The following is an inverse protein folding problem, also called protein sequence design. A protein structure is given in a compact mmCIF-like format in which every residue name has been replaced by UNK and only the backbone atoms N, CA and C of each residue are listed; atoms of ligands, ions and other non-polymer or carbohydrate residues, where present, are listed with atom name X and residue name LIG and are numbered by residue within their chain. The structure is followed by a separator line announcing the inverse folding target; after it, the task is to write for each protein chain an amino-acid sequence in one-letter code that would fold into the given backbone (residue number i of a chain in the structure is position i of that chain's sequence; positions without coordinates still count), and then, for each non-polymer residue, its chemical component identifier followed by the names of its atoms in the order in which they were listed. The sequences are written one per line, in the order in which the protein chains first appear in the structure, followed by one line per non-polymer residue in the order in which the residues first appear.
data_IF_302193433487
#
_entry.id   IF_302193433487
#
_cell.length_a   1.000
_cell.length_b   1.000
_cell.length_c   1.000
_cell.angle_alpha   90.00
_cell.angle_beta   90.00
_cell.angle_gamma   90.00
#
_symmetry.space_group_name_H-M   'P 1'
#
loop_
_entity.id
_entity.type
_entity.pdbx_description
1 polymer ?
#
# COMPACT_ATOMS: atom_id res chain seq x y z
N UNK A 1 28.08 15.13 -22.38
CA UNK A 1 27.47 16.33 -21.46
C UNK A 1 28.14 15.90 -20.50
N UNK A 2 29.08 17.30 -20.01
CA UNK A 2 29.95 16.85 -18.38
C UNK A 2 28.68 18.03 -17.12
N UNK A 3 28.62 18.00 -15.91
CA UNK A 3 27.97 18.83 -15.22
C UNK A 3 28.83 20.05 -15.37
N UNK A 4 30.40 20.32 -15.39
CA UNK A 4 30.63 21.03 -15.42
C UNK A 4 30.65 21.96 -16.74
N UNK A 5 30.53 21.52 -18.24
CA UNK A 5 30.09 22.29 -19.26
C UNK A 5 28.52 22.86 -19.12
N UNK A 6 27.79 21.84 -18.30
CA UNK A 6 26.31 22.30 -17.86
C UNK A 6 26.52 23.56 -17.53
N UNK A 7 27.05 23.67 -16.16
CA UNK A 7 27.13 24.92 -15.02
C UNK A 7 27.74 25.79 -15.72
N UNK A 8 28.76 26.19 -16.91
CA UNK A 8 29.57 27.00 -17.62
C UNK A 8 28.26 27.52 -18.60
N UNK A 9 26.71 26.50 -19.54
CA UNK A 9 26.10 27.12 -19.79
C UNK A 9 25.21 27.71 -19.66
N UNK A 10 24.99 27.68 -18.23
CA UNK A 10 23.76 28.15 -17.70
C UNK A 10 24.04 29.60 -16.47
N UNK A 11 25.41 29.61 -16.55
CA UNK A 11 26.45 30.61 -15.54
C UNK A 11 26.07 30.89 -13.95
N UNK A 12 25.74 29.58 -13.79
CA UNK A 12 25.79 28.84 -12.16
C UNK A 12 25.80 28.27 -11.98
N UNK A 13 26.08 27.78 -10.45
CA UNK A 13 26.84 26.38 -10.13
C UNK A 13 25.46 25.55 -9.36
N UNK A 14 25.67 24.38 -10.20
CA UNK A 14 24.16 23.41 -9.50
C UNK A 14 24.47 22.70 -8.38
N UNK A 15 26.02 22.37 -8.18
CA UNK A 15 26.23 21.32 -7.00
C UNK A 15 27.48 22.76 -6.52
N UNK A 16 26.89 22.63 -5.17
CA UNK A 16 28.40 22.74 -3.73
C UNK A 16 29.15 22.10 -3.36
N UNK A 17 29.56 22.48 -2.45
CA UNK A 17 30.45 21.34 -1.48
C UNK A 17 30.30 22.30 -0.46
N UNK A 18 29.41 21.68 0.61
CA UNK A 18 29.64 22.20 1.98
C UNK A 18 30.12 20.88 2.88
N UNK A 19 31.11 21.08 4.02
CA UNK A 19 32.04 20.17 4.98
C UNK A 19 32.05 18.94 4.39
N UNK A 20 33.05 18.87 2.73
CA UNK A 20 33.60 17.62 2.07
C UNK A 20 31.93 17.03 1.83
N UNK A 21 30.95 17.52 2.02
CA UNK A 21 29.69 16.56 1.08
C UNK A 21 28.81 17.33 -0.25
N UNK A 22 28.93 16.72 -0.84
CA UNK A 22 27.81 17.38 -2.42
C UNK A 22 26.75 17.67 -2.26
N UNK A 23 26.47 18.62 -2.47
CA UNK A 23 24.98 19.44 -2.07
C UNK A 23 24.40 19.98 -3.17
N UNK A 24 23.00 20.11 -3.54
CA UNK A 24 22.15 21.31 -4.45
C UNK A 24 22.70 22.47 -3.97
N UNK A 25 23.10 23.43 -4.85
CA UNK A 25 23.13 25.26 -4.79
C UNK A 25 21.20 25.37 -4.87
N UNK A 26 20.52 26.33 -4.80
CA UNK A 26 19.62 26.99 -4.95
C UNK A 26 18.74 27.27 -6.28
N UNK A 27 19.93 27.48 -7.25
CA UNK A 27 20.16 26.93 -8.84
C UNK A 27 20.06 25.45 -8.99
N UNK A 28 20.98 24.31 -8.23
CA UNK A 28 20.46 23.22 -8.66
C UNK A 28 18.98 22.63 -8.27
N UNK A 29 18.38 23.05 -7.28
CA UNK A 29 16.73 22.40 -6.86
C UNK A 29 16.31 23.03 -8.13
N UNK A 30 16.16 24.18 -8.48
CA UNK A 30 15.00 24.60 -9.40
C UNK A 30 15.81 24.31 -11.20
N UNK A 31 17.43 24.03 -10.94
CA UNK A 31 17.39 22.87 -12.49
C UNK A 31 16.88 21.65 -12.49
N UNK A 32 16.67 20.91 -11.15
CA UNK A 32 16.48 19.70 -10.84
C UNK A 32 14.89 19.64 -11.35
N UNK A 33 14.19 20.17 -10.60
CA UNK A 33 12.69 20.11 -10.73
C UNK A 33 12.18 20.60 -12.35
N UNK A 34 13.29 21.56 -13.07
CA UNK A 34 13.19 21.63 -14.38
C UNK A 34 12.94 20.56 -15.28
N UNK A 35 14.33 19.43 -14.96
CA UNK A 35 14.64 18.90 -15.75
C UNK A 35 13.91 17.45 -15.31
N UNK A 36 13.27 17.51 -14.51
CA UNK A 36 12.51 16.51 -13.61
C UNK A 36 10.94 16.41 -14.49
N UNK A 37 10.41 18.03 -14.34
CA UNK A 37 9.51 18.30 -15.15
C UNK A 37 9.37 18.04 -17.19
N UNK A 38 10.62 18.19 -17.42
CA UNK A 38 11.54 18.30 -18.83
C UNK A 38 11.10 16.52 -19.48
N UNK A 39 11.70 15.69 -18.55
CA UNK A 39 11.57 14.36 -18.66
C UNK A 39 10.12 13.92 -18.42
N UNK A 40 9.34 14.28 -18.14
CA UNK A 40 8.05 14.04 -17.69
C UNK A 40 7.32 14.27 -18.89
N UNK A 41 7.09 15.69 -19.32
CA UNK A 41 6.66 16.17 -20.22
C UNK A 41 6.95 15.22 -21.61
N UNK A 42 8.69 15.00 -21.73
CA UNK A 42 8.49 13.55 -22.61
C UNK A 42 8.37 12.68 -22.82
N UNK A 43 8.04 12.15 -21.61
CA UNK A 43 7.43 10.88 -21.27
C UNK A 43 6.24 10.57 -21.59
N UNK A 44 5.23 11.53 -21.34
CA UNK A 44 3.59 11.66 -21.84
C UNK A 44 3.52 12.02 -23.33
N UNK A 45 4.82 12.82 -23.92
CA UNK A 45 4.79 12.59 -25.49
C UNK A 45 4.41 11.37 -26.02
N UNK A 46 5.39 10.56 -25.92
CA UNK A 46 6.09 9.60 -25.77
C UNK A 46 4.80 8.28 -25.55
N UNK A 47 4.17 8.20 -24.34
CA UNK A 47 3.04 7.67 -24.35
C UNK A 47 1.66 7.77 -25.39
N UNK A 48 1.62 9.41 -25.36
CA UNK A 48 0.80 9.94 -26.64
C UNK A 48 0.54 9.40 -28.08
N UNK A 49 2.12 9.34 -28.23
CA UNK A 49 2.41 8.46 -29.84
C UNK A 49 2.59 7.19 -29.88
N UNK A 50 2.46 6.44 -28.36
CA UNK A 50 2.49 5.26 -28.61
C UNK A 50 1.05 4.56 -28.56
N UNK A 51 -0.01 5.30 -28.10
CA UNK A 51 -1.22 4.94 -28.11
C UNK A 51 -1.72 5.51 -29.36
N UNK A 52 -1.59 6.47 -30.50
CA UNK A 52 -1.45 6.61 -31.82
C UNK A 52 -1.21 5.43 -32.75
N UNK A 53 0.05 4.88 -32.09
CA UNK A 53 0.51 3.29 -33.00
C UNK A 53 0.06 1.83 -32.87
N UNK A 54 -0.48 1.67 -33.68
CA UNK A 54 -1.22 0.02 -33.30
C UNK A 54 -0.19 -0.96 -32.97
N UNK A 55 0.80 -0.68 -32.92
CA UNK A 55 2.25 -1.58 -32.42
C UNK A 55 2.76 -1.72 -31.01
N UNK A 56 2.68 -0.03 -30.49
CA UNK A 56 3.24 0.38 -29.71
C UNK A 56 3.10 -0.49 -28.23
N UNK A 57 4.53 -0.95 -27.57
CA UNK A 57 4.04 -1.40 -26.56
C UNK A 57 4.20 -0.55 -24.93
N UNK A 58 3.21 -0.57 -24.45
CA UNK A 58 2.76 0.29 -23.33
C UNK A 58 3.04 -0.76 -22.15
N UNK A 59 4.28 0.20 -21.05
CA UNK A 59 4.89 -0.26 -19.54
C UNK A 59 3.94 0.26 -18.74
N UNK A 60 3.55 -0.46 -17.61
CA UNK A 60 2.91 0.16 -16.71
C UNK A 60 3.91 -0.26 -15.48
N UNK A 61 3.24 0.49 -14.57
CA UNK A 61 4.55 0.33 -13.08
C UNK A 61 3.76 0.30 -11.98
N UNK A 62 3.31 -0.93 -11.45
CA UNK A 62 1.63 -1.01 -10.44
C UNK A 62 2.95 -1.39 -9.15
N UNK A 63 2.70 -0.37 -7.85
CA UNK A 63 2.95 -0.49 -6.89
C UNK A 63 1.75 -1.22 -5.83
N UNK A 64 2.14 -2.41 -4.88
CA UNK A 64 0.86 -3.08 -4.14
C UNK A 64 1.79 -3.86 -2.89
N UNK A 65 1.64 -3.51 -1.72
CA UNK A 65 1.82 -3.96 -0.94
C UNK A 65 1.44 -5.74 -1.01
N UNK A 66 2.45 -6.55 -0.38
CA UNK A 66 2.98 -8.30 -0.52
C UNK A 66 1.17 -8.94 -0.65
N UNK A 67 0.83 -8.68 0.40
CA UNK A 67 -0.52 -9.21 1.42
C UNK A 67 -1.59 -9.12 0.00
N UNK A 68 -1.90 -7.67 -0.18
CA UNK A 68 -2.81 -7.36 -1.10
C UNK A 68 -2.36 -7.73 -2.82
N UNK A 69 -1.27 -8.08 -3.37
CA UNK A 69 -1.05 -8.47 -4.60
C UNK A 69 -1.56 -9.94 -4.37
N UNK A 70 -0.93 -10.81 -3.33
CA UNK A 70 -1.58 -12.21 -3.42
C UNK A 70 -3.24 -12.31 -3.46
N UNK A 71 -3.74 -11.31 -3.27
CA UNK A 71 -5.26 -11.35 -3.12
C UNK A 71 -5.82 -11.11 -4.41
N UNK A 72 -5.77 -9.76 -4.75
CA UNK A 72 -5.99 -8.56 -6.00
C UNK A 72 -5.43 -8.92 -6.83
N UNK A 73 -4.41 -9.19 -7.37
CA UNK A 73 -4.07 -9.58 -8.40
C UNK A 73 -4.06 -10.93 -9.59
N UNK A 74 -4.51 -11.78 -9.30
CA UNK A 74 -4.80 -13.10 -9.84
C UNK A 74 -5.89 -12.99 -10.61
N UNK A 75 -6.92 -12.50 -9.90
CA UNK A 75 -8.49 -12.08 -10.62
C UNK A 75 -8.10 -10.83 -11.37
N UNK A 76 -7.82 -10.03 -11.26
CA UNK A 76 -7.60 -8.77 -11.97
C UNK A 76 -6.72 -8.79 -13.20
N UNK A 77 -5.47 -9.86 -12.98
CA UNK A 77 -4.89 -9.37 -14.21
C UNK A 77 -5.05 -10.76 -15.02
N UNK A 78 -5.67 -11.48 -14.37
CA UNK A 78 -6.78 -12.72 -15.51
C UNK A 78 -7.28 -11.89 -16.55
N UNK A 79 -8.13 -11.25 -16.00
CA UNK A 79 -9.22 -10.02 -16.84
C UNK A 79 -8.27 -8.74 -17.30
N UNK A 80 -7.14 -8.57 -16.80
CA UNK A 80 -6.71 -7.45 -18.03
C UNK A 80 -5.59 -8.35 -18.96
N UNK A 81 -5.02 -9.47 -18.63
CA UNK A 81 -4.65 -10.26 -20.25
C UNK A 81 -5.67 -10.79 -21.24
N UNK A 82 -6.47 -10.63 -20.71
CA UNK A 82 -7.53 -11.33 -21.69
C UNK A 82 -8.41 -10.28 -23.02
N UNK A 83 -7.75 -9.09 -22.68
CA UNK A 83 -7.76 -7.83 -23.05
C UNK A 83 -6.83 -6.76 -23.76
N UNK A 84 -6.13 -6.58 -22.63
CA UNK A 84 -4.50 -6.09 -22.82
C UNK A 84 -3.83 -6.84 -24.14
N UNK A 85 -3.32 -6.48 -25.04
CA UNK A 85 -2.28 -6.56 -26.07
C UNK A 85 -1.09 -5.69 -26.04
N UNK A 86 -0.10 -6.31 -25.78
CA UNK A 86 1.60 -5.44 -26.38
C UNK A 86 1.12 -4.78 -24.69
N UNK A 87 0.99 -4.96 -23.64
CA UNK A 87 1.44 -3.94 -22.39
C UNK A 87 2.13 -4.82 -21.36
N UNK A 88 3.28 -4.31 -21.28
CA UNK A 88 4.37 -4.46 -20.06
C UNK A 88 3.78 -4.33 -18.66
N UNK A 89 3.78 -5.43 -17.66
CA UNK A 89 3.43 -4.95 -16.77
C UNK A 89 4.28 -5.14 -15.16
N UNK A 90 4.31 -4.49 -14.79
CA UNK A 90 5.84 -3.83 -13.81
C UNK A 90 4.98 -4.30 -12.52
N UNK A 91 5.67 -5.09 -11.60
CA UNK A 91 4.61 -5.10 -10.23
C UNK A 91 5.82 -5.07 -9.30
N UNK A 92 5.58 -4.33 -8.51
CA UNK A 92 6.77 -3.30 -7.29
C UNK A 92 5.60 -3.97 -6.03
N UNK A 93 6.59 -4.83 -5.30
CA UNK A 93 5.64 -5.41 -4.09
C UNK A 93 6.47 -4.76 -3.10
N UNK A 94 6.07 -3.65 -2.10
CA UNK A 94 7.16 -2.74 -1.20
C UNK A 94 6.03 -2.47 -0.14
N UNK A 95 6.81 -2.25 1.08
CA UNK A 95 5.71 -1.82 2.28
C UNK A 95 4.87 -0.53 1.63
N UNK A 96 3.94 0.57 2.09
CA UNK A 96 3.17 1.19 1.61
C UNK A 96 3.95 2.45 1.86
N UNK A 97 4.68 2.88 2.59
CA UNK A 97 5.66 4.17 2.44
C UNK A 97 6.56 4.40 1.66
N UNK A 98 7.63 3.16 1.25
CA UNK A 98 8.17 2.94 0.45
C UNK A 98 7.73 3.23 -1.26
N UNK A 99 6.17 2.60 -1.67
CA UNK A 99 5.07 2.87 -2.79
C UNK A 99 5.04 4.56 -2.97
N UNK A 100 4.85 4.83 -2.07
CA UNK A 100 4.61 6.30 -1.87
C UNK A 100 5.88 7.30 -2.47
N UNK A 101 6.90 6.79 -2.00
CA UNK A 101 8.39 7.70 -2.08
C UNK A 101 8.60 7.03 -3.59
N UNK A 102 8.56 5.94 -4.00
CA UNK A 102 8.32 5.68 -4.92
C UNK A 102 7.63 6.18 -6.50
N UNK A 103 6.07 6.34 -6.22
CA UNK A 103 5.16 7.05 -7.05
C UNK A 103 5.69 8.78 -6.92
N UNK A 104 6.23 9.44 -5.59
CA UNK A 104 6.81 10.53 -5.92
C UNK A 104 7.72 10.96 -6.72
N UNK A 105 8.37 9.54 -6.98
CA UNK A 105 10.07 10.20 -7.76
C UNK A 105 9.84 9.43 -9.12
N UNK A 106 7.72 8.89 -9.58
CA UNK A 106 8.15 8.92 -11.02
C UNK A 106 8.69 7.41 -11.38
N UNK A 107 8.34 6.54 -10.25
CA UNK A 107 9.26 5.46 -10.34
C UNK A 107 7.95 4.22 -10.85
N UNK A 108 6.56 4.75 -10.36
CA UNK A 108 5.86 4.24 -10.67
C UNK A 108 4.40 4.87 -11.12
N UNK A 109 3.60 4.40 -11.83
CA UNK A 109 2.14 5.02 -12.74
C UNK A 109 1.04 4.89 -11.40
N UNK A 110 1.06 3.71 -11.25
CA UNK A 110 -0.31 3.59 -9.68
C UNK A 110 -0.04 3.16 -8.61
N UNK A 111 -0.42 3.21 -7.57
CA UNK A 111 -0.11 2.19 -6.40
C UNK A 111 -1.90 2.04 -5.83
N UNK A 112 -2.30 0.54 -5.42
CA UNK A 112 -3.14 0.31 -4.32
C UNK A 112 -2.51 0.48 -2.83
N UNK A 113 -2.91 2.02 -2.28
CA UNK A 113 -2.61 2.33 -0.74
C UNK A 113 -3.91 3.09 -0.15
N UNK A 114 -4.19 3.78 0.55
CA UNK A 114 -4.78 4.35 1.50
C UNK A 114 -4.71 6.28 0.50
N UNK A 115 -5.20 6.96 1.08
CA UNK A 115 -5.62 8.05 -0.06
C UNK A 115 -3.75 8.29 0.69
N UNK A 116 -3.53 9.50 -0.28
CA UNK A 116 -2.48 10.13 -0.57
C UNK A 116 -2.65 11.67 0.46
N UNK A 117 -1.78 12.43 0.99
CA UNK A 117 -1.73 13.45 1.44
C UNK A 117 -1.80 14.32 0.51
N UNK A 118 -1.00 14.21 -0.12
CA UNK A 118 -1.42 15.73 -1.16
C UNK A 118 -2.18 15.49 -2.01
N UNK A 119 -3.24 16.29 -2.26
CA UNK A 119 -4.69 16.19 -2.99
C UNK A 119 -4.59 17.04 -4.23
N UNK A 120 -2.91 17.71 -3.84
CA UNK A 120 -3.29 18.69 -5.28
C UNK A 120 -2.63 17.72 -6.71
N UNK A 121 -1.97 17.29 -6.21
CA UNK A 121 -0.69 16.40 -7.73
C UNK A 121 -1.39 14.66 -7.70
N UNK A 122 -1.76 14.39 -6.51
CA UNK A 122 -1.88 13.35 -6.30
C UNK A 122 -3.87 12.70 -6.60
N UNK A 123 -4.03 12.21 -7.44
CA UNK A 123 -5.50 11.28 -7.92
C UNK A 123 -5.62 10.25 -6.37
N UNK A 124 -6.49 10.34 -5.61
CA UNK A 124 -6.84 9.18 -4.70
C UNK A 124 -8.31 8.67 -4.70
N UNK A 125 -8.62 7.72 -5.24
CA UNK A 125 -9.88 7.39 -6.03
C UNK A 125 -9.97 5.78 -5.06
N UNK A 126 -10.93 5.96 -3.99
CA UNK A 126 -11.83 4.98 -3.06
C UNK A 126 -12.22 3.73 -3.77
N UNK A 127 -12.18 2.51 -3.61
CA UNK A 127 -12.83 1.54 -4.38
C UNK A 127 -13.05 0.46 -3.03
N UNK A 128 -12.51 1.47 -2.04
CA UNK A 128 -12.60 0.21 -1.00
C UNK A 128 -13.06 0.49 0.17
N UNK A 129 -13.21 0.08 1.27
CA UNK A 129 -13.18 0.47 2.97
C UNK A 129 -12.58 -0.95 3.49
N UNK A 130 -12.23 -1.18 4.39
CA UNK A 130 -11.82 -2.60 4.71
C UNK A 130 -11.67 -2.38 6.64
N UNK A 131 -12.20 -3.43 7.27
CA UNK A 131 -11.96 -3.46 8.97
C UNK A 131 -10.67 -3.84 9.28
N UNK A 132 -10.35 -3.60 10.54
CA UNK A 132 -9.09 -4.42 10.90
C UNK A 132 -9.95 -5.21 12.36
N UNK A 133 -9.36 -6.59 11.91
CA UNK A 133 -9.91 -7.80 13.06
C UNK A 133 -8.72 -7.81 13.83
N UNK A 134 -9.18 -8.64 14.78
CA UNK A 134 -8.33 -9.30 16.32
C UNK A 134 -8.06 -10.96 15.20
N UNK A 135 -7.07 -11.28 15.00
CA UNK A 135 -6.82 -12.81 14.61
C UNK A 135 -6.16 -13.20 15.93
N UNK A 136 -7.09 -14.53 16.18
CA UNK A 136 -6.73 -15.49 17.13
C UNK A 136 -6.79 -17.05 17.03
N UNK A 137 -5.96 -18.01 17.47
CA UNK A 137 -5.83 -19.40 17.21
C UNK A 137 -7.13 -19.67 17.19
N UNK A 138 -8.13 -20.33 17.05
CA UNK A 138 -9.29 -20.87 16.90
C UNK A 138 -9.66 -21.87 18.27
N UNK A 139 -8.34 -22.76 18.81
CA UNK A 139 -8.54 -23.10 20.00
C UNK A 139 -8.82 -21.97 20.92
N UNK A 140 -8.51 -21.02 20.91
CA UNK A 140 -8.52 -19.42 22.11
C UNK A 140 -10.38 -19.35 21.79
N UNK A 141 -10.63 -19.58 20.71
CA UNK A 141 -12.40 -19.09 21.04
C UNK A 141 -13.03 -19.74 22.33
N UNK A 142 -13.50 -20.67 23.11
CA UNK A 142 -13.92 -20.74 24.59
C UNK A 142 -12.90 -19.96 25.82
N UNK A 143 -12.01 -19.65 25.22
CA UNK A 143 -11.73 -18.44 26.35
C UNK A 143 -11.92 -16.68 25.42
N UNK A 144 -11.86 -16.57 24.43
CA UNK A 144 -12.24 -15.08 24.05
C UNK A 144 -13.51 -14.93 24.61
N UNK A 145 -14.75 -16.36 23.92
CA UNK A 145 -16.32 -16.02 24.75
C UNK A 145 -16.48 -14.56 26.00
N UNK A 146 -15.73 -15.28 27.21
CA UNK A 146 -15.82 -14.02 27.95
C UNK A 146 -15.55 -12.58 27.52
N UNK A 147 -15.03 -12.21 26.77
CA UNK A 147 -14.83 -11.03 26.26
C UNK A 147 -15.26 -10.81 24.76
N UNK A 148 -16.32 -11.36 24.95
CA UNK A 148 -17.20 -11.28 23.30
C UNK A 148 -18.31 -10.00 24.40
N UNK A 149 -18.73 -9.10 23.52
CA UNK A 149 -20.04 -8.24 23.28
C UNK A 149 -21.27 -8.56 22.87
N UNK A 150 -22.10 -8.38 23.10
CA UNK A 150 -23.57 -8.82 22.72
C UNK A 150 -23.47 -8.70 20.83
N UNK A 151 -22.70 -7.45 20.93
CA UNK A 151 -22.76 -7.61 19.18
C UNK A 151 -21.57 -8.55 18.49
N UNK A 152 -20.70 -9.30 19.38
CA UNK A 152 -19.90 -10.19 18.86
C UNK A 152 -18.28 -9.14 18.42
N UNK A 153 -18.38 -8.57 18.96
CA UNK A 153 -17.32 -7.54 18.78
C UNK A 153 -16.42 -7.79 20.32
N UNK A 154 -15.09 -8.45 20.34
CA UNK A 154 -13.97 -8.20 21.17
C UNK A 154 -13.65 -7.27 21.94
N UNK A 155 -13.40 -7.16 23.27
CA UNK A 155 -13.27 -6.29 24.61
C UNK A 155 -11.60 -6.67 24.64
N UNK A 156 -10.62 -5.75 24.79
CA UNK A 156 -9.37 -5.68 24.78
C UNK A 156 -9.49 -5.60 26.82
N UNK A 157 -9.44 -6.48 27.63
CA UNK A 157 -9.45 -6.21 28.90
C UNK A 157 -8.33 -7.19 29.56
N UNK A 158 -7.45 -6.68 30.96
CA UNK A 158 -6.73 -7.07 31.62
C UNK A 158 -6.52 -9.23 31.35
N UNK A 159 -7.92 -9.35 31.70
CA UNK A 159 -8.02 -10.91 31.56
C UNK A 159 -7.23 -11.27 29.79
N UNK A 160 -7.10 -10.50 29.08
CA UNK A 160 -6.73 -11.50 27.80
C UNK A 160 -5.10 -11.50 27.93
N UNK A 161 -4.66 -12.82 28.28
CA UNK A 161 -3.10 -13.27 28.68
C UNK A 161 -2.69 -13.79 27.34
N UNK A 162 -3.10 -13.62 26.68
CA UNK A 162 -2.39 -13.92 25.14
C UNK A 162 -1.31 -13.10 24.26
N UNK A 163 -0.26 -13.38 24.13
CA UNK A 163 0.67 -12.54 23.84
C UNK A 163 0.29 -11.99 22.50
N UNK A 164 0.51 -10.91 21.96
CA UNK A 164 0.60 -10.06 21.06
C UNK A 164 1.82 -10.48 20.12
N UNK A 165 1.23 -10.76 18.49
CA UNK A 165 2.56 -10.35 17.36
C UNK A 165 2.10 -9.27 17.01
N UNK A 166 2.97 -8.10 16.84
CA UNK A 166 2.75 -6.83 16.09
C UNK A 166 3.41 -6.70 15.04
N UNK A 167 3.09 -6.05 14.15
CA UNK A 167 3.76 -5.23 12.99
C UNK A 167 4.30 -4.44 13.74
N UNK A 168 5.76 -3.64 12.88
CA UNK A 168 6.98 -2.85 13.68
C UNK A 168 6.12 -1.27 12.97
N UNK A 169 6.23 -0.74 13.84
CA UNK A 169 5.22 1.08 13.55
C UNK A 169 5.60 1.95 12.28
N UNK A 170 6.02 0.99 11.36
CA UNK A 170 6.58 1.63 10.17
C UNK A 170 5.69 0.92 9.05
N UNK A 171 5.04 -0.09 9.34
CA UNK A 171 3.91 -0.77 8.61
C UNK A 171 2.26 0.02 9.42
N UNK A 172 1.36 0.33 8.34
CA UNK A 172 0.01 0.96 8.82
C UNK A 172 -0.68 0.15 10.22
N UNK A 173 -0.62 -1.10 9.58
CA UNK A 173 -1.45 -2.20 10.59
C UNK A 173 -0.74 -1.80 12.30
N UNK A 174 0.52 -1.95 12.23
CA UNK A 174 1.40 -1.69 13.62
C UNK A 174 1.20 -0.03 14.36
N UNK A 175 0.90 0.63 13.38
CA UNK A 175 0.60 2.10 13.60
C UNK A 175 -1.41 2.24 14.56
N UNK A 176 -1.86 1.36 13.44
CA UNK A 176 -3.53 0.92 13.80
C UNK A 176 -3.35 0.41 15.46
N UNK A 177 -2.50 -0.79 15.09
CA UNK A 177 -2.61 -1.39 16.31
C UNK A 177 -2.02 -0.58 18.18
N UNK A 178 -1.15 0.40 17.54
CA UNK A 178 -1.16 1.16 18.87
C UNK A 178 -2.69 1.84 18.98
N UNK A 179 -3.79 2.50 17.92
CA UNK A 179 -4.27 3.40 18.33
C UNK A 179 -5.32 2.49 18.59
N UNK A 180 -5.31 1.38 18.58
CA UNK A 180 -6.50 0.64 19.19
C UNK A 180 -6.04 0.10 20.57
N UNK A 181 -5.21 -0.28 21.06
CA UNK A 181 -4.44 -0.04 22.32
C UNK A 181 -4.61 1.15 23.04
N UNK A 182 -4.88 2.02 22.45
CA UNK A 182 -4.88 3.30 23.07
C UNK A 182 -6.30 3.75 23.75
N UNK A 183 -7.01 3.55 22.46
CA UNK A 183 -8.73 3.77 22.51
C UNK A 183 -8.93 2.52 23.42
N UNK A 184 -8.47 1.31 24.07
CA UNK A 184 -8.94 0.55 24.33
C UNK A 184 -8.45 0.57 25.77
N UNK A 185 -7.67 1.37 26.14
CA UNK A 185 -6.88 1.47 27.21
C UNK A 185 -6.14 0.27 27.86
N UNK A 186 -5.65 -0.82 27.14
CA UNK A 186 -5.00 -1.93 27.00
C UNK A 186 -3.45 -1.84 26.71
N UNK A 187 -3.03 -2.34 27.59
CA UNK A 187 -1.39 -2.30 27.47
C UNK A 187 -1.40 -4.50 27.64
N UNK A 188 -1.01 -4.47 26.06
CA UNK A 188 -0.84 -5.62 25.07
C UNK A 188 1.09 -6.41 26.16
N UNK A 189 0.94 -7.70 26.42
CA UNK A 189 1.75 -8.40 26.55
C UNK A 189 2.72 -9.03 25.04
N UNK A 190 3.35 -8.14 24.69
CA UNK A 190 4.47 -8.36 23.19
C UNK A 190 5.29 -9.52 23.33
N UNK A 191 5.18 -10.44 21.98
CA UNK A 191 6.18 -11.58 22.75
C UNK A 191 7.12 -11.50 21.34
N UNK A 192 5.89 -10.95 20.13
CA UNK A 192 7.13 -11.39 18.91
C UNK A 192 6.58 -9.58 17.94
N UNK A 193 7.82 -9.23 17.31
CA UNK A 193 7.46 -8.36 16.12
C UNK A 193 8.35 -8.57 15.07
N UNK A 194 7.30 -8.04 14.24
CA UNK A 194 7.68 -8.68 12.52
C UNK A 194 7.10 -7.43 11.52
N UNK A 195 7.92 -7.56 10.21
CA UNK A 195 7.38 -6.20 9.42
C UNK A 195 6.39 -7.45 8.33
N UNK A 196 5.74 -8.31 8.39
CA UNK A 196 5.57 -9.05 7.28
C UNK A 196 4.04 -9.40 8.16
N UNK A 197 2.62 -9.49 8.04
CA UNK A 197 1.30 -9.41 8.19
C UNK A 197 0.82 -10.89 7.89
N UNK A 198 1.55 -11.55 6.86
CA UNK A 198 0.93 -13.00 6.69
C UNK A 198 1.90 -14.40 7.33
N UNK A 199 3.35 -13.51 8.10
CA UNK A 199 4.40 -14.49 8.90
C UNK A 199 3.31 -14.31 10.44
N UNK A 200 2.84 -13.08 10.30
CA UNK A 200 2.01 -12.72 11.76
C UNK A 200 0.90 -13.86 12.16
N UNK A 201 -0.04 -14.12 10.76
CA UNK A 201 -0.74 -14.57 10.94
C UNK A 201 -0.68 -16.40 10.87
N UNK A 202 0.63 -16.67 10.21
CA UNK A 202 0.97 -17.96 9.89
C UNK A 202 1.52 -18.54 11.07
N UNK A 203 2.10 -17.80 12.58
CA UNK A 203 2.26 -17.19 13.92
C UNK A 203 1.25 -18.04 14.34
N UNK A 204 -0.04 -17.07 14.21
CA UNK A 204 -1.59 -16.98 14.67
C UNK A 204 -1.99 -18.06 14.76
N UNK A 205 -2.13 -18.91 13.56
CA UNK A 205 -2.20 -20.26 12.82
C UNK A 205 -1.66 -21.51 13.93
N UNK A 206 -0.59 -20.88 14.11
CA UNK A 206 0.64 -21.89 14.85
C UNK A 206 0.59 -22.02 16.70
N UNK A 207 -0.86 -21.04 17.16
CA UNK A 207 -1.08 -20.72 18.33
C UNK A 207 -0.14 -19.75 18.72
N UNK A 208 1.04 -19.37 18.69
CA UNK A 208 2.06 -18.26 19.10
C UNK A 208 1.63 -17.35 19.69
N UNK A 209 0.36 -16.49 19.58
CA UNK A 209 -0.28 -15.19 19.85
C UNK A 209 -1.08 -14.91 19.33
N UNK A 210 -1.91 -13.95 19.14
CA UNK A 210 -3.04 -13.06 18.92
C UNK A 210 -2.22 -12.19 18.07
N UNK A 211 -3.07 -11.34 16.63
CA UNK A 211 -2.94 -9.86 16.16
C UNK A 211 -3.44 -9.79 15.32
N UNK A 212 -3.78 -8.47 14.71
CA UNK A 212 -4.64 -7.58 13.98
C UNK A 212 -4.38 -7.63 12.72
N UNK A 213 -5.05 -8.00 11.77
CA UNK A 213 -4.94 -8.24 10.57
C UNK A 213 -6.23 -7.56 9.80
N UNK A 214 -6.26 -6.72 8.42
CA UNK A 214 -6.92 -6.82 7.36
C UNK A 214 -8.43 -7.66 7.45
N UNK A 215 -9.41 -7.96 6.93
CA UNK A 215 -10.56 -8.02 7.51
C UNK A 215 -10.49 -9.25 5.64
N UNK A 216 -9.72 -8.57 4.72
CA UNK A 216 -9.83 -9.67 3.93
C UNK A 216 -8.58 -10.79 3.68
N UNK A 217 -7.92 -11.30 4.87
CA UNK A 217 -7.54 -12.38 5.23
C UNK A 217 -8.81 -13.51 6.21
N UNK A 218 -10.36 -12.79 6.17
CA UNK A 218 -11.18 -13.92 6.78
C UNK A 218 -11.55 -15.09 5.60
N UNK A 219 -11.43 -14.30 4.40
CA UNK A 219 -11.40 -15.58 3.31
C UNK A 219 -10.13 -16.27 2.69
N UNK A 220 -9.11 -16.21 3.47
CA UNK A 220 -8.17 -16.68 2.83
C UNK A 220 -8.11 -18.23 3.71
N UNK A 221 -8.59 -19.20 2.49
CA UNK A 221 -8.55 -20.79 2.68
C UNK A 221 -7.80 -21.33 3.76
N UNK A 222 -6.13 -20.65 3.46
CA UNK A 222 -5.08 -21.15 4.32
C UNK A 222 -5.39 -21.25 6.03
N UNK A 223 -6.31 -19.85 6.24
CA UNK A 223 -5.92 -19.76 7.52
C UNK A 223 -7.25 -20.16 7.93
N UNK A 224 -8.26 -21.07 7.05
CA UNK A 224 -9.60 -20.74 7.52
C UNK A 224 -10.00 -21.95 8.64
N UNK A 225 -9.47 -23.24 8.84
CA UNK A 225 -9.51 -23.70 10.20
C UNK A 225 -8.47 -23.44 11.00
N UNK A 226 -7.81 -22.96 11.00
CA UNK A 226 -6.38 -22.51 12.20
C UNK A 226 -7.32 -21.32 12.98
N UNK A 227 -7.55 -20.08 12.61
CA UNK A 227 -7.92 -18.71 12.85
C UNK A 227 -9.28 -18.46 12.54
N UNK A 228 -9.50 -17.77 14.26
CA UNK A 228 -10.77 -17.16 14.35
C UNK A 228 -10.41 -15.12 14.51
N UNK A 229 -11.63 -14.49 13.45
CA UNK A 229 -11.36 -13.19 13.32
C UNK A 229 -12.22 -12.82 14.34
N UNK A 230 -11.98 -11.45 15.00
CA UNK A 230 -13.21 -10.67 16.08
C UNK A 230 -13.27 -9.47 15.50
N UNK A 231 -14.29 -8.59 15.56
CA UNK A 231 -14.04 -7.27 15.55
C UNK A 231 -14.34 -6.55 16.77
N UNK A 232 -13.26 -5.37 17.02
CA UNK A 232 -12.74 -4.79 18.10
C UNK A 232 -13.75 -4.36 18.67
N UNK A 233 -14.02 -4.66 19.60
CA UNK A 233 -15.10 -3.53 20.69
C UNK A 233 -14.53 -1.70 20.72
N UNK A 234 -15.05 -0.92 20.56
CA UNK A 234 -15.04 0.42 20.52
C UNK A 234 -13.98 0.81 19.68
N UNK A 235 -13.92 -0.15 18.56
CA UNK A 235 -12.57 0.49 17.05
C UNK A 235 -13.05 0.22 15.83
N UNK A 236 -14.05 1.33 15.45
CA UNK A 236 -15.13 1.37 14.39
C UNK A 236 -14.24 1.67 12.84
N UNK A 237 -13.47 2.17 13.25
CA UNK A 237 -12.45 2.92 11.98
C UNK A 237 -12.14 1.76 10.68
N UNK A 238 -12.42 2.56 9.65
CA UNK A 238 -12.50 1.95 8.69
C UNK A 238 -11.04 1.95 8.34
N UNK A 239 -9.72 1.20 7.55
CA UNK A 239 -9.32 1.72 6.59
C UNK A 239 -9.62 2.51 4.80
N UNK A 240 -9.16 2.73 4.50
CA UNK A 240 -9.78 3.15 3.12
C UNK A 240 -8.83 2.86 2.32
N UNK A 241 -8.94 2.09 1.03
CA UNK A 241 -8.53 1.40 -0.25
C UNK A 241 -8.48 2.59 -1.31
N UNK A 242 -7.77 3.21 -2.38
CA UNK A 242 -7.62 3.89 -3.09
C UNK A 242 -6.91 3.41 -3.99
N UNK A 243 -7.57 3.28 -5.65
CA UNK A 243 -6.29 3.65 -6.86
C UNK A 243 -5.64 5.35 -6.17
N UNK A 244 -4.39 5.46 -6.35
CA UNK A 244 -3.62 6.76 -6.24
C UNK A 244 -2.40 6.48 -7.20
N UNK A 245 -2.71 7.81 -8.09
CA UNK A 245 -1.93 7.86 -9.03
C UNK A 245 -1.51 9.76 -9.15
N UNK A 246 -0.72 9.86 -10.03
CA UNK A 246 -0.94 11.48 -10.53
C UNK A 246 -1.70 12.01 -11.04
N UNK A 247 -2.43 12.82 -10.99
CA UNK A 247 -3.11 13.81 -11.53
C UNK A 247 -3.60 14.60 -12.82
N UNK A 248 -1.64 14.90 -13.19
CA UNK A 248 -1.39 15.32 -14.30
C UNK A 248 -0.25 14.59 -15.62
N UNK A 249 -0.49 13.03 -14.70
CA UNK A 249 0.30 11.82 -16.12
C UNK A 249 -1.01 11.47 -16.54
N UNK A 250 -0.32 11.09 -17.99
CA UNK A 250 -1.06 10.64 -19.08
C UNK A 250 -1.63 9.45 -18.74
N UNK A 251 -2.62 9.19 -18.64
CA UNK A 251 -3.35 7.94 -18.53
C UNK A 251 -3.63 7.40 -19.78
N UNK A 252 -2.35 6.68 -20.17
CA UNK A 252 -2.83 5.90 -21.79
C UNK A 252 -4.06 4.37 -21.24
N UNK A 253 -4.26 3.85 -22.52
CA UNK A 253 -5.37 3.48 -22.38
C UNK A 253 -5.65 1.91 -21.74
N UNK A 254 -4.39 1.48 -21.92
CA UNK A 254 -4.05 -0.24 -20.66
C UNK A 254 -4.56 0.33 -19.28
N UNK A 255 -3.70 1.55 -18.72
CA UNK A 255 -3.97 1.72 -17.34
C UNK A 255 -4.77 2.39 -17.03
N UNK A 256 -6.15 3.43 -18.09
CA UNK A 256 -7.27 2.71 -17.97
C UNK A 256 -8.37 1.82 -17.86
N UNK A 257 -7.82 0.80 -18.42
CA UNK A 257 -8.32 -0.36 -18.44
C UNK A 257 -8.35 -1.29 -17.26
N UNK A 258 -6.72 -0.84 -16.96
CA UNK A 258 -6.49 -1.46 -15.65
C UNK A 258 -6.97 -1.03 -13.64
N UNK A 259 -7.22 0.54 -14.26
CA UNK A 259 -8.06 1.39 -13.15
C UNK A 259 -9.71 0.84 -13.25
N UNK A 260 -9.94 0.89 -14.37
CA UNK A 260 -11.41 -0.03 -14.75
C UNK A 260 -11.77 -1.14 -13.84
N UNK A 261 -11.10 -2.03 -14.38
CA UNK A 261 -10.69 -3.54 -13.79
C UNK A 261 -10.99 -3.53 -12.03
N UNK A 262 -9.95 -2.61 -11.62
CA UNK A 262 -10.16 -2.46 -10.38
C UNK A 262 -10.87 -2.07 -9.32
N UNK A 263 -11.64 -1.15 -10.10
CA UNK A 263 -12.62 -0.54 -9.73
C UNK A 263 -13.83 -1.59 -9.46
N UNK A 264 -14.09 -2.30 -10.41
CA UNK A 264 -14.57 -3.59 -10.00
C UNK A 264 -14.91 -4.47 -9.23
N UNK A 265 -12.87 -5.07 -9.62
CA UNK A 265 -12.57 -6.44 -8.72
C UNK A 265 -12.50 -5.88 -6.97
N UNK A 266 -12.14 -4.78 -6.74
CA UNK A 266 -11.58 -4.71 -5.11
C UNK A 266 -12.80 -4.34 -4.63
N UNK A 267 -14.08 -3.53 -5.07
CA UNK A 267 -14.93 -3.76 -3.86
C UNK A 267 -15.76 -5.24 -3.67
N UNK A 268 -16.04 -6.14 -4.49
CA UNK A 268 -16.31 -7.25 -4.80
C UNK A 268 -15.89 -8.44 -3.26
N UNK A 269 -14.25 -7.41 -2.94
CA UNK A 269 -13.29 -8.47 -1.98
C UNK A 269 -14.34 -8.01 -0.66
N UNK A 270 -14.75 -7.04 -0.47
CA UNK A 270 -15.01 -6.33 0.95
C UNK A 270 -16.51 -6.16 1.18
N UNK A 271 -17.90 -6.78 0.40
CA UNK A 271 -18.96 -6.59 0.30
C UNK A 271 -19.61 -8.45 1.13
N UNK A 272 -19.15 -8.31 2.02
CA UNK A 272 -19.91 -9.26 2.65
C UNK A 272 -20.39 -9.08 3.89
#
# INVERSE_FOLDING_TARGET
MSLKNLEEELGVEIFERKKGVLELTYAGELFCHWAEDSLRSKQILSDQLSDISSNARHKIRLGISPHRSLILLPDVLTDFYKTADNCDLQIVEEPTYLLREMLEDDQLDLIIDVPHSDTINYQSELVAREQILLAAPKAMDKQLQKNLTLDGSLRLTADLKAPFILLTEKQIIGQISQRIFETSNFRPLTSITCSNIDTALTLVARGLGICFAPEVFVWQERFADHISYYPINNYRDTRQICLVYRKNHYLNHHLLLLLDIFRRKIPLLYQH
#
